data_IF_451939972520
#
_entry.id   IF_451939972520
#
_cell.length_a   1.000
_cell.length_b   1.000
_cell.length_c   1.000
_cell.angle_alpha   90.00
_cell.angle_beta   90.00
_cell.angle_gamma   90.00
#
_symmetry.space_group_name_H-M   'P 1'
#
loop_
_entity.id
_entity.type
_entity.pdbx_description
1 polymer ?
#
# COMPACT_ATOMS: atom_id res chain seq x y z
N UNK A 1 8.30 8.73 22.35
CA UNK A 1 7.75 8.98 20.92
C UNK A 1 8.60 8.94 20.20
N UNK A 2 9.11 7.81 18.96
CA UNK A 2 9.88 7.22 18.00
C UNK A 2 9.63 8.11 16.87
N UNK A 3 10.67 9.55 16.76
CA UNK A 3 10.07 10.72 15.46
C UNK A 3 10.38 9.62 14.49
N UNK A 4 9.13 9.04 13.65
CA UNK A 4 9.45 8.71 11.84
C UNK A 4 10.16 9.33 11.05
N UNK A 5 11.13 9.13 11.18
CA UNK A 5 11.97 10.38 10.36
C UNK A 5 11.63 9.96 8.64
N UNK A 6 10.96 9.66 8.55
CA UNK A 6 10.57 9.49 6.74
C UNK A 6 9.50 9.67 6.31
N UNK A 7 8.15 9.66 7.48
CA UNK A 7 6.70 9.02 6.97
C UNK A 7 6.22 11.07 6.48
N UNK A 8 5.67 11.09 5.84
CA UNK A 8 5.02 11.52 5.22
C UNK A 8 3.61 11.75 4.54
N UNK A 9 2.20 12.05 5.07
CA UNK A 9 0.65 11.58 4.72
C UNK A 9 0.45 10.37 5.03
N UNK A 10 1.19 9.68 6.59
CA UNK A 10 0.92 8.18 6.60
C UNK A 10 1.86 7.50 5.84
N UNK A 11 2.52 7.57 4.93
CA UNK A 11 3.63 6.77 3.43
C UNK A 11 5.00 7.06 4.10
N UNK A 12 5.73 5.61 4.42
CA UNK A 12 7.20 5.86 4.51
C UNK A 12 7.80 6.36 3.29
N UNK A 13 8.32 7.20 3.31
CA UNK A 13 8.89 6.98 2.38
C UNK A 13 10.77 7.02 2.11
N UNK A 14 11.19 6.24 2.69
CA UNK A 14 12.41 6.12 2.88
C UNK A 14 13.62 4.97 1.84
N UNK A 15 12.07 3.99 1.19
CA UNK A 15 12.59 3.77 0.40
C UNK A 15 12.31 4.24 -1.48
N UNK A 16 12.69 4.06 -2.48
CA UNK A 16 11.50 4.62 -3.68
C UNK A 16 10.25 4.08 -3.53
N UNK A 17 9.32 4.91 -4.44
CA UNK A 17 7.82 4.69 -4.61
C UNK A 17 7.68 4.34 -5.85
N UNK A 18 7.31 3.10 -6.97
CA UNK A 18 7.42 3.16 -8.09
C UNK A 18 6.49 3.80 -8.78
N UNK A 19 6.67 4.57 -9.93
CA UNK A 19 6.14 5.80 -10.45
C UNK A 19 4.52 5.45 -10.66
N UNK A 20 3.79 7.00 -10.06
CA UNK A 20 2.37 7.29 -10.12
C UNK A 20 1.74 5.96 -9.02
N UNK A 21 2.28 5.41 -8.00
CA UNK A 21 2.02 4.83 -7.02
C UNK A 21 1.79 5.68 -5.43
N UNK A 22 2.38 6.70 -5.73
CA UNK A 22 2.35 7.75 -4.60
C UNK A 22 0.67 8.63 -4.00
N UNK A 23 0.18 8.75 -4.92
CA UNK A 23 -1.24 8.90 -4.60
C UNK A 23 -1.88 8.03 -4.13
N UNK A 24 -2.38 6.95 -4.76
CA UNK A 24 -3.15 5.94 -4.44
C UNK A 24 -2.54 4.91 -2.69
N UNK A 25 -1.17 5.63 -2.08
CA UNK A 25 -0.68 5.39 -0.94
C UNK A 25 -1.25 6.25 0.08
N UNK A 26 -1.49 7.43 -0.32
CA UNK A 26 -1.90 8.54 0.25
C UNK A 26 -2.96 8.29 0.33
N UNK A 27 -4.30 7.90 -0.54
CA UNK A 27 -5.51 7.59 0.10
C UNK A 27 -5.58 6.51 0.44
N UNK A 28 -5.20 5.70 0.62
CA UNK A 28 -4.86 4.30 1.97
C UNK A 28 -4.37 5.00 2.63
N UNK A 29 -3.66 5.86 3.20
CA UNK A 29 -3.20 6.25 4.43
C UNK A 29 -4.42 7.06 5.19
N UNK A 30 -5.08 8.08 3.99
CA UNK A 30 -6.69 8.46 4.55
C UNK A 30 -7.41 7.73 5.21
N UNK A 31 -7.58 6.22 5.01
CA UNK A 31 -8.70 5.52 5.77
C UNK A 31 -8.51 5.50 7.14
N UNK A 32 -9.76 5.85 7.74
CA UNK A 32 -9.75 5.58 9.03
C UNK A 32 -9.40 4.43 9.11
N UNK A 33 -8.81 3.89 10.63
CA UNK A 33 -7.99 3.03 11.09
C UNK A 33 -6.57 2.29 10.08
N UNK A 34 -6.48 3.21 9.22
CA UNK A 34 -4.92 2.82 8.76
C UNK A 34 -4.20 3.76 9.55
N UNK A 35 -3.15 3.03 10.50
CA UNK A 35 -2.06 3.97 11.20
C UNK A 35 -0.83 4.46 9.97
N UNK A 36 -0.07 3.32 9.61
CA UNK A 36 0.66 3.41 8.02
C UNK A 36 0.85 3.04 7.23
N UNK A 37 1.24 3.42 5.95
CA UNK A 37 1.52 2.61 5.00
C UNK A 37 3.15 2.95 5.00
N UNK A 38 3.66 1.11 3.89
CA UNK A 38 4.77 1.04 4.18
C UNK A 38 5.37 0.32 2.83
N UNK A 39 5.88 1.25 1.70
CA UNK A 39 6.51 0.86 0.51
C UNK A 39 7.57 -0.39 1.39
N UNK A 40 8.00 -1.31 0.69
CA UNK A 40 8.92 -2.01 1.18
C UNK A 40 9.87 -2.45 -0.21
N UNK A 41 10.16 -3.70 -0.50
CA UNK A 41 10.70 -4.58 -1.43
C UNK A 41 10.50 -3.68 -3.15
N UNK A 42 11.20 -3.37 -4.19
CA UNK A 42 11.12 -3.42 -5.29
C UNK A 42 11.12 -4.27 -6.07
N UNK A 43 11.07 -5.31 -7.06
CA UNK A 43 11.05 -6.05 -8.30
C UNK A 43 10.74 -5.70 -9.72
N UNK A 44 11.68 -6.19 -10.70
CA UNK A 44 10.95 -5.91 -12.29
C UNK A 44 10.36 -6.88 -11.99
N UNK A 45 8.89 -6.12 -13.48
CA UNK A 45 8.26 -6.49 -13.48
C UNK A 45 8.44 -7.33 -15.10
N UNK A 46 8.08 -8.70 -15.37
CA UNK A 46 8.43 -8.86 -16.88
C UNK A 46 7.31 -8.27 -17.83
N UNK A 47 6.39 -7.88 -17.36
CA UNK A 47 5.07 -8.12 -17.75
C UNK A 47 4.39 -6.44 -18.27
N UNK A 48 4.85 -6.93 -19.61
CA UNK A 48 3.85 -5.69 -20.75
C UNK A 48 2.54 -5.78 -20.78
N UNK A 49 1.90 -5.09 -19.97
CA UNK A 49 0.50 -5.02 -20.03
C UNK A 49 -0.30 -3.89 -19.03
N UNK A 50 0.19 -4.01 -18.12
CA UNK A 50 -0.28 -2.83 -16.91
C UNK A 50 0.06 -1.26 -17.42
N UNK A 51 -0.71 -1.11 -17.77
CA UNK A 51 -1.52 0.72 -18.43
C UNK A 51 -1.17 1.46 -17.38
N UNK A 52 -1.89 1.56 -16.06
CA UNK A 52 -2.10 2.32 -14.88
C UNK A 52 -1.22 1.62 -13.99
N UNK A 53 -1.02 2.09 -13.02
CA UNK A 53 -0.52 1.56 -11.49
C UNK A 53 -1.82 1.25 -10.83
N UNK A 54 -1.51 0.12 -10.38
CA UNK A 54 -2.50 -0.94 -9.42
C UNK A 54 -2.21 -1.40 -8.53
N UNK A 55 -2.92 -1.69 -7.44
CA UNK A 55 -2.96 -2.42 -6.33
C UNK A 55 -3.84 -3.60 -5.76
N UNK A 56 -2.94 -4.32 -5.77
CA UNK A 56 -3.56 -5.61 -5.37
C UNK A 56 -3.54 -6.31 -4.14
N UNK A 57 -4.24 -6.44 -3.37
CA UNK A 57 -4.31 -7.24 -2.10
C UNK A 57 -3.60 -8.63 -2.42
N UNK A 58 -2.83 -8.91 -1.52
CA UNK A 58 -1.87 -10.29 -1.54
C UNK A 58 -2.53 -11.22 -0.67
N UNK A 59 -2.06 -10.58 1.07
CA UNK A 59 -3.01 -11.33 2.30
C UNK A 59 -3.25 -10.48 3.47
N UNK A 60 -3.94 -10.98 4.37
CA UNK A 60 -3.79 -10.44 5.35
C UNK A 60 -2.54 -10.55 6.25
N UNK A 61 -2.00 -9.43 6.97
CA UNK A 61 -1.22 -10.04 8.29
C UNK A 61 -1.01 -9.81 9.65
N UNK A 62 -0.89 -9.89 10.47
CA UNK A 62 -1.01 -9.55 11.80
C UNK A 62 -0.91 -8.15 12.93
N UNK A 63 -0.78 -7.19 11.64
CA UNK A 63 -0.86 -5.87 11.54
C UNK A 63 -1.89 -5.03 11.04
N UNK A 64 -2.06 -6.20 9.69
CA UNK A 64 -2.60 -5.30 8.80
C UNK A 64 -2.86 -6.78 7.61
N UNK A 65 -2.45 -5.42 6.68
CA UNK A 65 -2.82 -6.02 5.04
C UNK A 65 -1.25 -6.10 4.03
N UNK A 66 -1.07 -7.03 3.27
CA UNK A 66 -0.29 -6.76 2.22
C UNK A 66 -0.51 -7.02 0.77
N UNK A 67 -0.12 -5.57 0.78
CA UNK A 67 -0.43 -5.55 -1.03
C UNK A 67 0.64 -5.48 -2.06
N UNK A 68 -0.09 -5.98 -3.39
CA UNK A 68 1.14 -5.71 -4.44
C UNK A 68 0.54 -4.48 -4.96
N UNK A 69 1.69 -3.39 -5.35
CA UNK A 69 1.84 -2.26 -5.99
C UNK A 69 2.27 -2.47 -7.87
N UNK A 70 1.71 -2.39 -8.56
CA UNK A 70 2.21 -3.46 -9.98
C UNK A 70 2.72 -1.55 -10.80
N UNK A 71 3.32 -1.23 -11.52
CA UNK A 71 3.67 -0.31 -12.24
C UNK A 71 3.72 -1.42 -13.60
N UNK A 72 4.03 -0.27 -14.82
CA UNK A 72 4.46 -0.81 -16.09
C UNK A 72 6.04 -1.77 -16.14
N UNK A 73 7.09 -1.49 -15.33
CA UNK A 73 7.82 -2.02 -15.20
C UNK A 73 8.36 -2.82 -14.09
N UNK A 74 7.45 -2.84 -12.97
CA UNK A 74 8.22 -2.73 -11.12
C UNK A 74 7.25 -3.37 -10.59
N UNK A 75 7.19 -4.04 -9.75
CA UNK A 75 6.25 -4.83 -8.91
C UNK A 75 6.91 -4.11 -7.25
N UNK A 76 6.03 -3.60 -5.97
CA UNK A 76 6.67 -3.24 -5.19
C UNK A 76 5.80 -3.64 -4.21
N UNK A 77 5.90 -4.36 -2.89
CA UNK A 77 5.28 -4.57 -1.91
C UNK A 77 5.09 -3.67 -0.99
N UNK A 78 3.80 -3.92 -0.75
CA UNK A 78 3.51 -2.44 0.43
C UNK A 78 2.80 -3.21 1.29
N UNK A 79 2.97 -2.87 2.45
CA UNK A 79 2.31 -2.96 3.87
C UNK A 79 2.06 -1.77 4.86
N UNK A 80 0.40 -2.40 4.55
CA UNK A 80 -0.70 -1.60 5.27
C UNK A 80 -0.63 -1.54 6.96
N UNK A 81 0.01 -1.24 7.58
CA UNK A 81 -0.46 -1.15 9.46
C UNK A 81 -1.85 -0.47 9.73
N UNK A 82 -2.99 -1.41 10.44
CA UNK A 82 -4.02 -0.60 10.38
C UNK A 82 -4.31 -1.13 12.32
N UNK A 83 -5.11 -0.32 12.83
CA UNK A 83 -5.82 -0.30 14.43
C UNK A 83 -6.23 -1.99 14.33
N UNK A 84 -6.19 -2.71 15.39
CA UNK A 84 -6.80 -3.96 15.71
C UNK A 84 -8.37 -3.89 15.57
N UNK A 85 -8.99 -3.18 16.25
CA UNK A 85 -10.12 -2.77 16.20
C UNK A 85 -11.24 -2.94 14.90
N UNK A 86 -10.45 -1.58 14.12
CA UNK A 86 -10.66 -1.14 12.56
C UNK A 86 -10.37 -2.08 11.66
N UNK A 87 -9.88 -3.76 11.68
CA UNK A 87 -9.38 -4.59 10.54
C UNK A 87 -10.29 -4.62 9.72
N UNK A 88 -11.18 -5.16 10.40
CA UNK A 88 -12.49 -5.36 9.10
C UNK A 88 -12.80 -4.30 8.51
N UNK A 89 -13.33 -3.01 9.00
CA UNK A 89 -13.62 -1.92 8.13
C UNK A 89 -12.49 -1.56 7.33
N UNK A 90 -11.37 -1.44 7.25
CA UNK A 90 -10.58 -1.02 6.63
C UNK A 90 -10.43 -1.59 5.19
N UNK A 91 -10.21 -3.63 5.61
CA UNK A 91 -10.36 -4.42 4.73
C UNK A 91 -11.60 -3.86 3.49
N UNK A 92 -12.79 -4.15 4.07
CA UNK A 92 -13.98 -3.38 3.32
C UNK A 92 -13.42 -2.40 2.28
N UNK A 93 -13.10 -1.20 2.97
CA UNK A 93 -13.06 0.10 1.78
C UNK A 93 -11.80 -0.48 1.21
N UNK A 94 -10.86 -1.15 1.25
CA UNK A 94 -9.85 -1.72 0.61
C UNK A 94 -10.68 -2.56 -0.67
N UNK A 95 -11.72 -3.52 -0.58
CA UNK A 95 -12.29 -4.14 -1.61
C UNK A 95 -13.22 -2.95 -2.59
N UNK A 96 -13.92 -2.23 -1.63
CA UNK A 96 -14.85 -1.16 -2.12
C UNK A 96 -13.95 -0.35 -3.33
N UNK A 97 -12.21 0.10 -3.12
CA UNK A 97 -11.59 0.37 -3.84
C UNK A 97 -11.15 0.00 -5.06
N UNK A 98 -11.71 -1.71 -5.56
CA UNK A 98 -11.56 -2.20 -6.32
C UNK A 98 -9.74 -3.06 -6.86
N UNK A 99 -9.61 -2.75 -5.17
CA UNK A 99 -7.86 -3.36 -4.98
C UNK A 99 -7.84 -4.87 -4.76
N UNK A 100 -8.70 -5.14 -5.17
CA UNK A 100 -9.01 -7.07 -4.70
C UNK A 100 -9.79 -7.56 -5.84
N UNK A 101 -9.73 -7.46 -7.30
CA UNK A 101 -9.59 -7.78 -8.09
C UNK A 101 -8.82 -8.90 -8.24
#
# INVERSE_FOLDING_TARGET
MTRFRYVKHGVKRKHGIIEGMLPLLEQISEIEGVEKVIPASISHSPSIGIRHPELRFQRETPSGFKLLAHSKRSIQEIFVVVERSKKEEVKHKLKEQNMLK
#
